data_IF_682093216734
#
_entry.id   IF_682093216734
#
_cell.length_a   1.000
_cell.length_b   1.000
_cell.length_c   1.000
_cell.angle_alpha   90.00
_cell.angle_beta   90.00
_cell.angle_gamma   90.00
#
_symmetry.space_group_name_H-M   'P 1'
#
loop_
_entity.id
_entity.type
_entity.pdbx_description
1 polymer ?
#
# COMPACT_ATOMS: atom_id res chain seq x y z
N UNK A 1 -0.93 19.14 -8.16
CA UNK A 1 -0.99 18.03 -9.67
C UNK A 1 -1.84 17.05 -8.13
N UNK A 2 -2.78 16.48 -8.58
CA UNK A 2 -3.90 15.59 -8.13
C UNK A 2 -3.72 14.32 -8.29
N UNK A 3 -3.61 13.24 -7.05
CA UNK A 3 -3.42 12.21 -7.60
C UNK A 3 -4.45 11.16 -7.92
N UNK A 4 -4.74 10.16 -7.75
CA UNK A 4 -6.13 9.53 -8.09
C UNK A 4 -6.79 8.62 -6.44
N UNK A 5 -7.53 9.27 -6.14
CA UNK A 5 -8.44 8.91 -4.96
C UNK A 5 -8.85 7.21 -5.01
N UNK A 6 -9.89 7.03 -6.49
CA UNK A 6 -10.12 5.24 -6.59
C UNK A 6 -8.88 4.16 -6.08
N UNK A 7 -7.69 4.67 -5.57
CA UNK A 7 -6.71 3.31 -5.36
C UNK A 7 -6.63 3.49 -3.34
N UNK A 8 -7.37 4.49 -2.47
CA UNK A 8 -7.35 5.02 -1.78
C UNK A 8 -8.55 3.42 -0.96
N UNK A 9 -8.01 2.40 -0.09
CA UNK A 9 -8.81 2.08 0.57
C UNK A 9 -8.75 0.46 0.04
N UNK A 10 -7.83 0.17 -1.24
CA UNK A 10 -7.07 -1.07 -1.83
C UNK A 10 -6.10 -1.77 -1.13
N UNK A 11 -5.68 -2.99 -0.38
CA UNK A 11 -4.82 -3.79 -0.06
C UNK A 11 -4.17 -3.77 -1.29
N UNK A 12 -2.18 -3.88 -0.86
CA UNK A 12 -1.82 -4.38 -2.16
C UNK A 12 -0.26 -4.89 -1.42
N UNK A 13 1.01 -5.51 -1.99
CA UNK A 13 1.97 -6.03 -1.56
C UNK A 13 3.09 -5.12 -1.82
N UNK A 14 3.88 -5.19 -1.17
CA UNK A 14 5.04 -4.09 -0.95
C UNK A 14 6.21 -5.45 -1.82
N UNK A 15 6.56 -4.44 -3.19
CA UNK A 15 7.68 -5.59 -4.13
C UNK A 15 9.10 -4.74 -3.68
N UNK A 16 8.95 -3.73 -3.28
CA UNK A 16 10.39 -3.31 -2.83
C UNK A 16 10.11 -2.25 -1.33
N UNK A 17 11.02 -2.71 -0.22
CA UNK A 17 10.75 -2.44 0.90
C UNK A 17 10.57 -1.11 0.87
N UNK A 18 9.95 -0.14 2.39
CA UNK A 18 9.74 0.87 2.37
C UNK A 18 11.11 1.81 3.41
N UNK A 19 11.51 2.79 3.50
CA UNK A 19 12.54 2.50 4.54
C UNK A 19 12.19 3.97 5.67
N UNK A 20 11.00 4.10 5.62
CA UNK A 20 10.33 5.06 6.44
C UNK A 20 10.66 6.67 5.67
N UNK A 21 11.14 7.60 6.66
CA UNK A 21 11.90 9.06 6.47
C UNK A 21 12.87 8.70 5.24
N UNK A 22 13.85 7.35 5.07
CA UNK A 22 14.75 7.51 4.34
C UNK A 22 14.54 7.44 2.96
N UNK A 23 13.27 6.82 2.55
CA UNK A 23 12.66 7.01 1.23
C UNK A 23 11.74 6.08 0.50
N UNK A 24 11.08 5.79 -0.11
CA UNK A 24 9.73 4.99 -1.00
C UNK A 24 9.84 3.93 -1.10
N UNK A 25 9.01 2.79 -0.97
CA UNK A 25 9.31 1.50 -1.43
C UNK A 25 8.43 1.24 -2.60
N UNK A 26 8.04 0.90 -2.98
CA UNK A 26 6.84 0.00 -4.48
C UNK A 26 5.95 -0.59 -3.91
N UNK A 27 4.42 -0.37 -4.06
CA UNK A 27 3.75 -0.83 -3.91
C UNK A 27 3.16 -1.69 -5.34
N UNK A 28 2.73 -2.89 -5.35
CA UNK A 28 1.80 -3.41 -6.47
C UNK A 28 0.21 -3.47 -5.65
N UNK A 29 -0.87 -2.69 -6.30
CA UNK A 29 -2.28 -2.63 -5.82
C UNK A 29 -3.08 -3.53 -6.97
N UNK A 30 -4.01 -3.93 -6.81
CA UNK A 30 -5.27 -4.46 -7.64
C UNK A 30 -6.13 -3.19 -7.54
N UNK A 31 -6.38 -2.33 -8.75
CA UNK A 31 -7.22 -1.77 -8.67
C UNK A 31 -8.04 -1.08 -10.19
N UNK A 32 -9.20 -0.96 -10.22
CA UNK A 32 -9.49 -0.44 -11.45
C UNK A 32 -9.44 -1.40 -12.54
N UNK A 33 -9.95 -2.54 -12.03
CA UNK A 33 -9.90 -3.92 -12.75
C UNK A 33 -8.41 -4.32 -13.32
N UNK A 34 -7.09 -4.07 -13.26
CA UNK A 34 -5.95 -4.25 -13.41
C UNK A 34 -4.82 -3.91 -11.71
N UNK A 35 -3.61 -4.46 -12.24
CA UNK A 35 -3.04 -4.30 -11.29
C UNK A 35 -2.08 -3.34 -12.11
N UNK A 36 -1.53 -2.35 -10.49
CA UNK A 36 -0.94 -1.18 -10.94
C UNK A 36 0.49 -1.14 -9.90
N UNK A 37 1.48 -0.78 -9.75
CA UNK A 37 2.26 -0.42 -9.14
C UNK A 37 3.01 1.31 -8.76
N UNK A 38 2.94 1.40 -7.66
CA UNK A 38 2.92 2.91 -7.01
C UNK A 38 4.08 2.98 -5.90
N UNK A 39 4.60 4.32 -6.16
CA UNK A 39 5.56 4.84 -5.11
C UNK A 39 5.13 4.21 -3.70
N UNK A 40 5.27 3.98 -2.88
CA UNK A 40 4.54 3.77 -1.34
C UNK A 40 5.36 4.12 -0.47
N UNK A 41 4.91 5.84 0.13
CA UNK A 41 5.31 6.28 1.40
C UNK A 41 4.86 5.08 2.81
N UNK A 42 5.50 5.15 3.98
CA UNK A 42 4.88 4.63 4.99
C UNK A 42 5.80 5.51 6.26
N UNK A 43 5.46 5.52 7.37
CA UNK A 43 6.07 6.65 8.60
C UNK A 43 6.74 5.63 8.71
N UNK A 44 7.33 4.20 9.14
CA UNK A 44 7.80 3.39 9.49
C UNK A 44 8.78 2.45 8.35
N UNK A 45 9.88 1.84 8.56
CA UNK A 45 10.36 0.98 7.67
C UNK A 45 9.69 -0.48 6.92
N UNK A 46 9.10 -0.95 6.20
CA UNK A 46 8.69 -2.10 6.13
C UNK A 46 8.76 -2.92 4.83
N UNK A 47 9.25 -4.32 5.32
CA UNK A 47 10.09 -4.96 4.63
C UNK A 47 9.36 -5.67 3.14
N UNK A 48 9.72 -5.77 2.29
CA UNK A 48 9.20 -6.36 0.85
C UNK A 48 8.31 -7.40 0.86
N UNK A 49 7.23 -7.70 0.71
CA UNK A 49 6.06 -8.77 0.69
C UNK A 49 5.47 -8.34 1.43
N UNK A 50 5.35 -7.21 2.68
CA UNK A 50 4.29 -6.72 4.00
C UNK A 50 3.23 -6.25 2.86
N UNK A 51 1.90 -6.57 3.48
CA UNK A 51 0.59 -6.42 3.02
C UNK A 51 0.52 -5.09 3.83
N UNK A 52 0.13 -4.03 2.62
CA UNK A 52 -0.39 -3.04 3.19
C UNK A 52 -1.60 -2.36 2.69
N UNK A 53 -2.40 -1.34 3.28
CA UNK A 53 -3.74 -0.81 2.84
C UNK A 53 -2.89 0.54 2.41
N UNK A 54 -3.92 1.25 1.57
CA UNK A 54 -3.32 2.64 1.22
C UNK A 54 -4.36 3.48 1.72
N UNK A 55 -4.08 4.43 2.37
CA UNK A 55 -4.66 5.39 2.98
C UNK A 55 -4.50 6.71 2.72
N UNK A 56 -3.68 6.95 1.50
CA UNK A 56 -4.18 8.61 1.21
C UNK A 56 -3.10 8.27 -0.50
N UNK A 57 -3.15 9.61 -1.01
CA UNK A 57 -2.43 9.55 -2.32
C UNK A 57 -1.35 11.17 -2.20
N UNK A 58 -0.19 11.18 -2.76
CA UNK A 58 0.79 12.41 -2.40
C UNK A 58 0.98 12.84 -3.79
N UNK A 59 0.28 12.36 -4.80
CA UNK A 59 0.93 12.36 -6.17
C UNK A 59 0.24 11.81 -7.25
N UNK A 60 0.54 12.04 -8.40
CA UNK A 60 0.03 11.06 -9.64
C UNK A 60 0.35 9.37 -9.52
N UNK A 61 1.35 9.24 -8.99
CA UNK A 61 2.30 7.39 -8.79
C UNK A 61 2.49 7.45 -7.10
N UNK A 62 2.10 8.06 -6.16
CA UNK A 62 2.84 8.32 -4.71
C UNK A 62 1.59 7.84 -3.76
N UNK A 63 1.52 6.84 -3.21
CA UNK A 63 0.36 6.64 -2.16
C UNK A 63 1.15 6.55 -0.62
N UNK A 64 0.24 6.93 -0.44
CA UNK A 64 0.15 6.51 1.46
C UNK A 64 0.18 5.41 1.96
N UNK A 65 1.11 4.52 2.75
CA UNK A 65 0.58 3.15 3.01
C UNK A 65 0.97 2.97 4.39
N UNK A 66 -0.43 1.68 4.82
CA UNK A 66 0.25 1.32 6.65
C UNK A 66 -0.19 -0.25 6.59
N UNK A 67 0.81 -0.92 7.44
CA UNK A 67 0.62 -2.14 7.61
C UNK A 67 -0.62 -2.57 7.58
N UNK A 68 -1.23 -3.76 6.72
CA UNK A 68 -2.30 -4.28 6.74
C UNK A 68 -2.57 -5.53 7.14
N UNK A 69 -2.84 -5.83 8.32
CA UNK A 69 -3.58 -7.05 9.49
C UNK A 69 -4.68 -7.47 8.52
N UNK A 70 -4.55 -8.31 7.92
CA UNK A 70 -5.90 -9.19 7.85
C UNK A 70 -6.60 -9.86 8.71
N UNK A 71 -7.96 -9.34 8.96
CA UNK A 71 -8.96 -9.39 9.73
C UNK A 71 -9.65 -10.67 9.90
N UNK A 72 -9.86 -11.42 8.31
CA UNK A 72 -10.23 -12.49 8.34
C UNK A 72 -9.00 -13.37 8.70
N UNK A 73 -7.62 -13.47 8.77
CA UNK A 73 -6.27 -14.61 9.11
C UNK A 73 -6.48 -13.86 10.56
N UNK A 74 -6.89 -13.10 11.26
CA UNK A 74 -6.19 -12.75 12.45
C UNK A 74 -7.83 -13.24 13.51
N UNK A 75 -9.01 -13.57 12.81
CA UNK A 75 -10.10 -13.61 13.67
C UNK A 75 -10.69 -15.08 13.09
N UNK A 76 -9.98 -15.94 12.59
CA UNK A 76 -10.98 -17.01 11.73
C UNK A 76 -11.21 -17.39 10.34
N UNK A 77 -12.02 -16.33 10.09
CA UNK A 77 -12.01 -16.79 8.25
C UNK A 77 -13.36 -16.26 7.58
N UNK A 78 -13.96 -15.61 9.29
CA UNK A 78 -15.62 -15.62 8.11
C UNK A 78 -16.19 -14.66 9.19
N UNK A 79 -15.47 -13.15 8.85
CA UNK A 79 -15.40 -12.18 8.70
C UNK A 79 -16.74 -11.41 7.40
#
# INVERSE_FOLDING_TARGET
MVGDPSVIGHVGALIVGTRGDAGPGEVVVRVRGGTETFLALSDTPLPKGTSVLVIGTRGPRTVEVVPWLDPAALFGGDL
#
